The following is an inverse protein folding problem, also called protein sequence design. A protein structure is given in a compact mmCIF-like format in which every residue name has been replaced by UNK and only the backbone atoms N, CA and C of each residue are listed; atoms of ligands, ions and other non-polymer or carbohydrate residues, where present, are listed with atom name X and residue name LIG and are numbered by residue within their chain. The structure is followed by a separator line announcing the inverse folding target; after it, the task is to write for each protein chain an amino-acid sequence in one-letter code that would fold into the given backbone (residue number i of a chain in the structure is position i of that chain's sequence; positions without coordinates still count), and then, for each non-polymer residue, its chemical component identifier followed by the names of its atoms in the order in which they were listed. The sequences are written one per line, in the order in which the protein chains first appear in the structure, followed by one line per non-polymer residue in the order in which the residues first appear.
data_IF_433382860133
#
_entry.id   IF_433382860133
#
_cell.length_a   1.000
_cell.length_b   1.000
_cell.length_c   1.000
_cell.angle_alpha   90.00
_cell.angle_beta   90.00
_cell.angle_gamma   90.00
#
_symmetry.space_group_name_H-M   'P 1'
#
loop_
_entity.id
_entity.type
_entity.pdbx_description
1 polymer ?
#
# COMPACT_ATOMS: atom_id res chain seq x y z
N UNK A 1 -2.05 29.59 -37.88
CA UNK A 1 -0.71 28.18 -37.75
C UNK A 1 -1.11 27.55 -36.64
N UNK A 2 -2.21 26.48 -37.16
CA UNK A 2 -2.34 25.15 -36.03
C UNK A 2 -1.12 25.17 -35.64
N UNK A 3 -1.27 24.87 -34.07
CA UNK A 3 -0.05 23.72 -33.26
C UNK A 3 -0.55 22.49 -33.47
N UNK A 4 0.01 21.71 -34.04
CA UNK A 4 -0.16 20.29 -33.84
C UNK A 4 0.14 19.66 -32.63
N UNK A 5 -1.12 19.07 -31.42
CA UNK A 5 -0.88 18.40 -30.50
C UNK A 5 -0.15 17.24 -30.99
N UNK A 6 1.05 17.23 -30.57
CA UNK A 6 2.03 15.63 -30.79
C UNK A 6 0.65 15.01 -29.73
N UNK A 7 0.65 13.80 -30.61
CA UNK A 7 -0.45 12.29 -30.20
C UNK A 7 0.98 11.77 -29.59
N UNK A 8 1.20 11.86 -27.80
CA UNK A 8 1.81 10.98 -27.90
C UNK A 8 1.16 9.63 -27.69
N UNK A 9 2.03 8.56 -28.43
CA UNK A 9 1.41 7.21 -28.41
C UNK A 9 0.81 6.54 -27.13
N UNK A 10 -0.09 6.36 -26.74
CA UNK A 10 -0.94 5.68 -25.77
C UNK A 10 0.25 4.55 -25.15
N UNK A 11 1.31 3.91 -25.62
CA UNK A 11 2.25 2.99 -25.37
C UNK A 11 3.64 4.09 -24.63
N UNK A 12 3.76 5.37 -24.40
CA UNK A 12 4.39 5.79 -23.91
C UNK A 12 3.55 6.51 -22.44
N UNK A 13 2.84 6.09 -22.15
CA UNK A 13 2.18 7.00 -20.83
C UNK A 13 2.35 5.96 -20.24
N UNK A 14 2.46 6.08 -18.54
CA UNK A 14 2.48 5.67 -17.58
C UNK A 14 0.94 5.05 -18.03
N UNK A 15 1.20 3.76 -16.74
CA UNK A 15 -0.16 2.94 -16.29
C UNK A 15 -0.32 3.43 -15.07
N UNK A 16 -1.41 3.29 -14.48
CA UNK A 16 -1.95 3.71 -13.30
C UNK A 16 -3.53 2.52 -13.84
N UNK A 17 -3.82 2.11 -12.13
CA UNK A 17 -4.68 1.19 -12.04
C UNK A 17 -5.85 1.75 -11.14
N UNK A 18 -6.78 1.16 -11.04
CA UNK A 18 -8.07 1.31 -10.14
C UNK A 18 -8.27 0.60 -9.23
N UNK A 19 -8.02 1.22 -7.74
CA UNK A 19 -7.72 0.31 -6.93
C UNK A 19 -7.24 -1.11 -6.54
N UNK A 20 -7.40 -2.04 -5.77
CA UNK A 20 -7.42 -3.53 -5.53
C UNK A 20 -7.97 -3.84 -4.88
N UNK A 21 -7.77 -5.23 -4.39
CA UNK A 21 -8.68 -5.94 -3.22
C UNK A 21 -8.25 -5.37 -2.33
N UNK A 22 -7.84 -4.65 -1.62
CA UNK A 22 -7.63 -3.62 -0.13
C UNK A 22 -8.10 -2.27 -0.24
N UNK A 23 -7.64 -1.89 -1.80
CA UNK A 23 -8.10 -0.37 -1.83
C UNK A 23 -9.72 -0.03 -2.52
N UNK A 24 -10.25 0.99 -2.06
CA UNK A 24 -11.39 1.00 -2.68
C UNK A 24 -11.39 1.43 -3.94
N UNK A 25 -12.41 1.50 -4.67
CA UNK A 25 -12.54 1.83 -6.09
C UNK A 25 -12.24 3.23 -6.60
N UNK A 26 -12.04 4.05 -5.62
CA UNK A 26 -11.34 5.47 -5.59
C UNK A 26 -10.00 6.09 -5.82
N UNK A 27 -9.18 5.05 -5.43
CA UNK A 27 -7.76 5.39 -5.07
C UNK A 27 -7.25 4.89 -6.59
N UNK A 28 -6.48 5.60 -7.11
CA UNK A 28 -5.73 5.51 -7.75
C UNK A 28 -4.53 5.16 -7.39
N UNK A 29 -3.55 4.10 -8.51
CA UNK A 29 -2.63 3.44 -8.07
C UNK A 29 -1.93 3.26 -9.00
N UNK A 30 -0.38 3.81 -8.69
CA UNK A 30 0.85 3.69 -9.75
C UNK A 30 1.96 2.46 -8.91
N UNK A 31 2.92 2.07 -9.89
CA UNK A 31 3.42 0.82 -8.98
C UNK A 31 4.68 0.63 -10.27
N UNK A 32 5.67 0.05 -9.56
CA UNK A 32 7.52 -0.02 -9.93
C UNK A 32 7.60 -1.37 -9.91
N UNK A 33 8.55 -2.21 -10.22
CA UNK A 33 9.34 -3.37 -9.85
C UNK A 33 9.46 -3.65 -8.62
N UNK A 34 8.94 -4.23 -7.82
CA UNK A 34 9.19 -4.79 -6.58
C UNK A 34 11.08 -5.22 -6.30
N UNK A 35 11.47 -4.36 -5.19
CA UNK A 35 12.97 -4.69 -5.21
C UNK A 35 14.03 -4.15 -6.20
N UNK A 36 13.60 -3.81 -7.30
CA UNK A 36 14.36 -3.67 -8.40
C UNK A 36 14.48 -1.74 -8.46
N UNK A 37 13.56 -1.27 -8.09
CA UNK A 37 12.98 0.33 -7.31
C UNK A 37 12.71 0.45 -6.52
N UNK A 38 13.53 -0.23 -5.15
CA UNK A 38 13.63 -0.12 -4.40
C UNK A 38 14.77 -0.10 -3.22
N UNK A 39 15.44 1.38 -3.56
CA UNK A 39 17.13 1.35 -2.97
C UNK A 39 17.12 1.12 -1.33
N UNK A 40 15.95 1.64 -0.74
CA UNK A 40 16.30 1.39 0.59
C UNK A 40 15.71 -0.21 1.27
N UNK A 41 15.30 -0.88 0.58
CA UNK A 41 14.42 -2.35 1.41
C UNK A 41 15.82 -2.94 1.89
N UNK A 42 15.27 -3.75 3.23
CA UNK A 42 16.59 -4.57 3.63
C UNK A 42 15.34 -5.87 3.87
N UNK A 43 14.15 -5.73 4.80
CA UNK A 43 13.69 -6.96 5.54
C UNK A 43 12.66 -7.33 4.99
N UNK A 44 11.95 -7.02 3.54
CA UNK A 44 11.43 -6.60 2.52
C UNK A 44 11.75 -7.12 1.30
N UNK A 45 13.19 -6.83 1.17
CA UNK A 45 13.91 -7.43 0.04
C UNK A 45 13.41 -8.23 -0.96
N UNK A 46 12.52 -8.53 -1.62
CA UNK A 46 12.01 -9.52 -2.59
C UNK A 46 11.81 -8.92 -4.27
N UNK A 47 12.74 -10.07 -5.20
CA UNK A 47 12.63 -9.51 -6.74
C UNK A 47 11.86 -10.58 -7.68
N UNK A 48 11.35 -10.25 -8.65
CA UNK A 48 10.50 -11.44 -9.17
C UNK A 48 11.23 -11.02 -10.38
N UNK A 49 12.38 -12.67 -11.32
CA UNK A 49 13.06 -11.93 -12.14
C UNK A 49 11.81 -11.98 -13.31
N UNK A 50 12.09 -11.02 -14.47
CA UNK A 50 11.03 -10.21 -15.24
C UNK A 50 10.38 -11.25 -16.06
N UNK A 51 11.08 -12.10 -16.87
CA UNK A 51 10.95 -12.72 -18.03
C UNK A 51 10.03 -14.11 -17.35
N UNK A 52 10.83 -14.58 -16.34
CA UNK A 52 10.03 -15.86 -15.28
C UNK A 52 9.17 -15.90 -14.80
N UNK A 53 8.91 -14.88 -13.42
CA UNK A 53 8.94 -14.36 -12.95
C UNK A 53 9.05 -15.45 -11.13
N UNK A 54 10.12 -16.46 -11.66
CA UNK A 54 10.67 -16.74 -10.23
C UNK A 54 11.43 -15.77 -9.41
N UNK A 55 10.93 -15.75 -7.96
CA UNK A 55 11.26 -14.80 -6.74
C UNK A 55 12.38 -15.60 -6.19
N UNK A 56 12.84 -14.00 -5.92
CA UNK A 56 14.39 -14.32 -5.11
C UNK A 56 14.10 -13.56 -4.08
N UNK A 57 14.46 -13.42 -2.74
CA UNK A 57 14.34 -13.27 -1.71
C UNK A 57 16.08 -12.56 -1.10
N UNK A 58 16.07 -11.33 -0.43
CA UNK A 58 17.71 -11.07 0.02
C UNK A 58 17.64 -11.69 0.48
N UNK A 59 18.95 -11.45 1.27
CA UNK A 59 19.42 -12.40 2.44
C UNK A 59 19.11 -12.10 3.56
N UNK A 60 18.77 -10.94 4.19
CA UNK A 60 17.72 -10.08 5.00
C UNK A 60 16.38 -10.38 5.32
N UNK A 61 15.63 -10.72 4.31
CA UNK A 61 14.20 -10.85 4.36
C UNK A 61 13.66 -11.16 5.69
N UNK A 62 13.19 -10.53 6.19
CA UNK A 62 12.03 -11.22 7.66
C UNK A 62 11.00 -11.96 7.30
N UNK A 63 10.27 -11.08 6.02
CA UNK A 63 9.06 -11.49 5.07
C UNK A 63 9.12 -10.92 3.66
N UNK A 64 8.51 -11.81 2.92
CA UNK A 64 8.88 -11.78 1.65
C UNK A 64 7.91 -10.19 0.92
N UNK A 65 8.33 -9.65 0.16
CA UNK A 65 7.50 -8.74 -0.23
C UNK A 65 5.94 -8.89 -1.15
N UNK A 66 4.68 -8.43 -0.63
CA UNK A 66 3.83 -8.73 -0.84
C UNK A 66 3.77 -8.39 -2.33
N UNK A 67 3.85 -7.40 -3.15
CA UNK A 67 3.99 -6.88 -4.65
C UNK A 67 5.02 -7.46 -5.17
N UNK A 68 6.12 -8.51 -4.69
CA UNK A 68 7.07 -9.27 -5.18
C UNK A 68 6.67 -10.79 -5.31
N UNK A 69 5.00 -10.89 -4.66
CA UNK A 69 4.78 -11.75 -4.69
C UNK A 69 3.52 -12.21 -6.01
N UNK A 70 2.98 -10.68 -5.89
CA UNK A 70 2.26 -10.71 -7.13
C UNK A 70 2.97 -10.23 -8.56
N UNK A 71 3.79 -10.24 -8.37
CA UNK A 71 5.09 -9.99 -9.75
C UNK A 71 5.16 -11.13 -10.10
N UNK A 72 5.55 -12.58 -8.99
CA UNK A 72 6.01 -13.83 -9.56
C UNK A 72 4.30 -14.55 -10.22
N UNK A 73 3.45 -14.53 -9.29
CA UNK A 73 2.08 -14.69 -10.38
C UNK A 73 1.44 -14.38 -11.44
N UNK A 74 1.60 -12.70 -11.78
CA UNK A 74 1.21 -12.39 -12.79
C UNK A 74 2.11 -11.72 -13.37
N UNK A 75 2.06 -12.04 -14.68
CA UNK A 75 2.79 -11.43 -16.05
C UNK A 75 2.70 -10.06 -16.37
N UNK A 76 1.10 -10.22 -16.39
CA UNK A 76 0.61 -8.63 -17.00
C UNK A 76 0.98 -7.48 -15.77
N UNK A 77 0.84 -7.65 -14.50
CA UNK A 77 0.98 -7.03 -13.68
C UNK A 77 2.73 -6.59 -13.58
N UNK A 78 3.57 -7.88 -13.50
CA UNK A 78 4.59 -7.71 -14.16
C UNK A 78 5.32 -6.63 -15.13
N UNK A 79 4.94 -7.41 -16.41
CA UNK A 79 4.93 -6.40 -17.32
C UNK A 79 4.45 -4.79 -17.44
N UNK A 80 3.37 -4.80 -16.71
CA UNK A 80 2.78 -3.36 -16.40
C UNK A 80 3.92 -2.73 -15.63
N UNK A 81 4.61 -3.03 -14.80
CA UNK A 81 5.53 -2.98 -13.30
C UNK A 81 6.66 -2.06 -14.10
N UNK A 82 7.46 -2.72 -15.12
CA UNK A 82 8.29 -2.93 -15.58
C UNK A 82 8.71 -1.60 -16.80
N UNK A 83 7.34 -1.67 -17.32
CA UNK A 83 6.94 -0.58 -18.28
C UNK A 83 7.21 0.56 -17.51
N UNK A 84 6.52 1.06 -16.63
CA UNK A 84 6.48 2.40 -15.79
C UNK A 84 7.91 2.55 -15.55
N UNK A 85 8.74 1.73 -14.78
CA UNK A 85 9.95 1.86 -14.91
C UNK A 85 11.02 2.34 -15.63
N UNK A 86 10.58 1.36 -16.83
CA UNK A 86 11.57 2.03 -18.39
C UNK A 86 11.22 2.61 -18.99
N UNK A 87 9.98 3.82 -18.74
CA UNK A 87 9.29 4.56 -19.00
C UNK A 87 10.09 6.12 -18.08
N UNK A 88 10.52 5.96 -16.97
CA UNK A 88 10.72 6.77 -15.97
C UNK A 88 12.55 6.66 -16.13
N UNK A 89 13.32 5.56 -15.94
CA UNK A 89 14.54 5.27 -15.46
C UNK A 89 15.44 5.98 -16.78
N UNK A 90 16.57 6.79 -15.86
CA UNK A 90 17.54 7.57 -16.53
C UNK A 90 16.91 9.15 -17.25
N UNK A 91 15.74 9.32 -16.61
CA UNK A 91 15.14 10.65 -17.30
C UNK A 91 15.52 11.97 -15.94
N UNK A 92 15.24 13.33 -16.78
CA UNK A 92 15.60 13.92 -15.97
C UNK A 92 14.26 14.15 -14.68
N UNK A 93 14.46 15.02 -13.69
CA UNK A 93 13.18 15.54 -12.81
C UNK A 93 12.17 15.82 -13.51
N UNK A 94 12.47 17.18 -14.34
CA UNK A 94 11.37 17.86 -15.02
C UNK A 94 10.70 16.94 -16.35
N UNK A 95 11.32 16.44 -16.70
CA UNK A 95 11.04 14.63 -17.55
C UNK A 95 10.17 14.07 -17.23
N UNK A 96 10.17 13.55 -15.82
CA UNK A 96 9.84 12.49 -15.26
C UNK A 96 8.21 13.19 -14.93
N UNK A 97 8.18 14.67 -14.11
CA UNK A 97 7.18 15.43 -13.90
C UNK A 97 6.21 15.81 -15.05
N UNK A 98 6.34 15.95 -16.30
CA UNK A 98 5.87 16.02 -17.27
C UNK A 98 5.22 14.93 -17.87
N UNK A 99 6.06 13.31 -18.02
CA UNK A 99 5.54 11.89 -18.15
C UNK A 99 4.26 11.54 -16.83
N UNK A 100 4.58 11.97 -16.17
CA UNK A 100 3.64 11.94 -14.98
C UNK A 100 2.14 12.28 -14.97
N UNK A 101 2.41 13.53 -14.81
CA UNK A 101 1.24 14.71 -15.14
C UNK A 101 0.05 14.31 -16.09
N UNK A 102 1.42 13.88 -17.75
CA UNK A 102 0.52 13.65 -18.56
C UNK A 102 -0.44 12.16 -18.76
N UNK A 103 -0.11 11.20 -17.72
CA UNK A 103 -0.48 10.14 -17.25
C UNK A 103 -0.96 10.16 -16.71
N UNK A 104 -1.49 11.22 -15.73
CA UNK A 104 -2.44 11.11 -14.69
C UNK A 104 -3.94 10.94 -14.88
N UNK A 105 -4.83 9.92 -14.78
CA UNK A 105 -6.59 10.15 -15.32
C UNK A 105 -6.81 11.75 -14.53
N UNK A 106 -7.84 11.68 -15.44
CA UNK A 106 -8.06 13.11 -15.04
C UNK A 106 -9.60 13.14 -14.19
N UNK A 107 -10.12 12.05 -13.63
CA UNK A 107 -10.93 12.09 -12.28
C UNK A 107 -10.07 11.52 -11.25
N UNK A 108 -8.71 10.99 -11.46
CA UNK A 108 -7.85 10.74 -10.28
C UNK A 108 -7.96 11.90 -9.14
N UNK A 109 -8.86 12.19 -7.80
CA UNK A 109 -8.99 12.77 -6.36
C UNK A 109 -7.45 12.08 -5.32
N UNK A 110 -7.13 10.79 -5.71
CA UNK A 110 -6.86 10.44 -4.22
C UNK A 110 -5.54 9.39 -5.32
N UNK A 111 -4.11 9.51 -5.17
CA UNK A 111 -3.28 8.63 -6.11
C UNK A 111 -2.41 8.25 -4.31
N UNK A 112 -2.89 6.80 -4.43
CA UNK A 112 -1.13 6.26 -3.79
C UNK A 112 0.13 5.59 -4.93
N UNK A 113 0.67 6.71 -4.32
CA UNK A 113 2.17 5.97 -4.84
C UNK A 113 3.09 5.05 -4.69
N UNK A 114 3.31 3.83 -5.68
CA UNK A 114 3.24 2.42 -5.22
C UNK A 114 2.81 2.00 -3.85
N UNK A 115 2.02 1.12 -4.83
CA UNK A 115 1.45 -0.22 -4.71
C UNK A 115 2.41 -1.19 -4.12
N UNK A 116 3.82 -1.00 -5.37
CA UNK A 116 4.83 -1.64 -5.26
C UNK A 116 5.77 -0.86 -6.38
N UNK A 117 6.88 -1.42 -5.44
CA UNK A 117 8.41 -0.49 -6.20
C UNK A 117 8.16 0.79 -4.90
N UNK A 118 9.38 1.78 -4.77
CA UNK A 118 9.37 2.81 -4.31
C UNK A 118 10.33 3.89 -4.80
N UNK A 119 10.60 5.19 -4.62
CA UNK A 119 11.27 6.06 -4.86
C UNK A 119 12.86 5.57 -5.56
N UNK A 120 13.23 5.32 -6.59
CA UNK A 120 14.56 4.29 -6.83
C UNK A 120 15.97 5.45 -6.47
N UNK A 121 15.29 6.92 -6.74
CA UNK A 121 16.13 7.82 -6.98
C UNK A 121 15.90 9.20 -6.54
N UNK A 122 16.52 10.45 -6.04
CA UNK A 122 16.71 12.00 -5.70
C UNK A 122 15.35 12.32 -6.61
N UNK A 123 15.90 12.12 -8.05
CA UNK A 123 15.21 13.16 -8.88
C UNK A 123 13.57 12.82 -9.66
N UNK A 124 13.40 11.26 -9.29
CA UNK A 124 12.05 10.39 -9.24
C UNK A 124 11.18 11.41 -8.06
N UNK A 125 11.75 10.95 -6.78
CA UNK A 125 11.55 11.79 -5.32
C UNK A 125 10.89 12.90 -5.75
N UNK A 126 11.87 13.73 -6.53
CA UNK A 126 11.68 15.13 -6.48
C UNK A 126 10.60 15.53 -7.35
N UNK A 127 10.41 14.47 -8.29
CA UNK A 127 8.92 14.48 -9.48
C UNK A 127 8.01 14.28 -9.30
N UNK A 128 8.09 13.48 -8.01
CA UNK A 128 6.51 13.36 -7.29
C UNK A 128 5.98 14.57 -6.31
N UNK A 129 7.10 15.31 -6.01
CA UNK A 129 6.88 16.12 -5.14
C UNK A 129 6.59 17.44 -5.91
N UNK A 130 6.96 17.79 -7.23
CA UNK A 130 6.28 18.90 -8.42
C UNK A 130 5.20 18.83 -8.73
N UNK A 131 4.94 16.77 -8.63
CA UNK A 131 3.50 16.64 -9.62
C UNK A 131 2.45 16.72 -8.51
N UNK A 132 2.94 16.58 -7.15
CA UNK A 132 1.90 17.14 -5.74
C UNK A 132 1.74 18.37 -5.70
N UNK A 133 2.53 19.55 -5.82
CA UNK A 133 1.93 20.74 -5.97
C UNK A 133 1.60 21.46 -6.88
N UNK A 134 2.00 21.01 -8.31
CA UNK A 134 1.41 21.37 -9.26
C UNK A 134 -0.15 21.03 -9.32
N UNK A 135 -0.62 19.91 -8.34
CA UNK A 135 -2.04 19.37 -8.24
C UNK A 135 -2.89 19.47 -6.93
N UNK A 136 -2.81 20.99 -6.42
CA UNK A 136 -3.17 21.21 -5.04
C UNK A 136 -4.83 20.30 -4.69
N UNK A 137 -5.32 20.12 -5.91
CA UNK A 137 -6.96 19.47 -5.67
C UNK A 137 -6.91 18.07 -5.59
N UNK A 138 -5.35 17.33 -5.46
CA UNK A 138 -6.05 16.20 -5.64
C UNK A 138 -4.79 15.53 -4.80
N UNK A 139 -5.14 14.72 -3.60
CA UNK A 139 -4.13 13.98 -2.43
C UNK A 139 -3.56 12.84 -3.03
N UNK A 140 -2.09 12.47 -2.50
CA UNK A 140 -1.18 11.91 -3.02
C UNK A 140 -0.72 11.36 -1.42
N UNK A 141 -0.61 9.98 -1.70
CA UNK A 141 -0.26 9.08 -0.42
C UNK A 141 0.98 8.02 -0.85
N UNK A 142 2.30 7.73 -0.66
CA UNK A 142 3.49 6.85 -0.55
C UNK A 142 4.12 6.27 0.88
N UNK A 143 4.19 4.89 0.91
CA UNK A 143 5.04 3.94 1.30
C UNK A 143 6.52 4.07 1.11
N UNK A 144 7.12 4.68 2.15
CA UNK A 144 8.71 4.42 1.40
C UNK A 144 9.81 3.82 2.61
N UNK A 145 10.95 3.84 1.85
CA UNK A 145 11.90 2.98 2.63
C UNK A 145 13.40 4.15 2.11
N UNK A 146 12.83 4.68 1.20
CA UNK A 146 14.25 5.95 0.49
C UNK A 146 14.24 7.02 1.81
N UNK A 147 14.02 6.81 2.46
CA UNK A 147 13.98 7.72 4.04
C UNK A 147 15.01 9.10 3.60
N UNK A 148 16.24 8.63 2.84
CA UNK A 148 17.18 9.60 3.00
C UNK A 148 16.78 10.73 1.78
N UNK A 149 16.14 10.19 1.25
CA UNK A 149 15.73 11.30 -0.30
C UNK A 149 14.22 12.38 0.18
N UNK A 150 13.27 12.01 0.96
CA UNK A 150 12.53 12.33 2.03
C UNK A 150 13.19 13.65 2.79
N UNK A 151 14.37 12.92 3.21
CA UNK A 151 15.06 14.23 4.82
C UNK A 151 15.84 15.39 3.91
N UNK A 152 16.56 14.52 2.55
CA UNK A 152 16.69 15.87 1.49
C UNK A 152 15.85 16.61 1.24
N UNK A 153 14.17 16.38 1.29
CA UNK A 153 13.03 17.87 0.91
C UNK A 153 12.23 17.57 2.04
N UNK A 154 12.48 17.74 3.22
CA UNK A 154 11.59 17.21 4.43
C UNK A 154 10.61 18.50 4.72
N UNK A 155 11.22 20.00 4.50
CA UNK A 155 10.91 21.16 4.77
C UNK A 155 10.23 21.71 2.88
N UNK A 156 10.04 20.83 2.04
CA UNK A 156 9.30 21.26 0.75
C UNK A 156 8.46 20.26 0.16
N UNK A 157 7.78 18.98 1.39
CA UNK A 157 6.57 18.37 1.01
C UNK A 157 5.47 19.59 1.24
N UNK A 158 4.25 18.90 0.02
CA UNK A 158 3.52 19.55 -0.24
C UNK A 158 2.33 19.29 0.87
N UNK A 159 0.81 19.79 1.31
CA UNK A 159 0.56 19.72 2.36
C UNK A 159 -0.37 18.03 1.60
N UNK A 160 -0.66 18.29 0.46
CA UNK A 160 -1.31 16.98 -0.20
C UNK A 160 -0.78 15.95 -0.63
N UNK A 161 0.19 15.93 -0.30
CA UNK A 161 1.47 14.82 -0.11
C UNK A 161 2.00 14.10 1.18
N UNK A 162 0.83 12.87 1.26
CA UNK A 162 1.08 12.20 2.67
C UNK A 162 2.12 11.29 2.42
N UNK A 163 3.37 11.37 3.65
CA UNK A 163 4.41 10.19 2.83
C UNK A 163 4.22 9.45 4.89
N UNK A 164 4.81 8.20 4.24
CA UNK A 164 4.91 7.44 5.40
C UNK A 164 5.85 6.24 5.65
N UNK A 165 6.68 6.52 6.21
CA UNK A 165 8.39 5.93 6.57
C UNK A 165 8.13 4.23 6.25
N UNK A 166 8.30 3.82 6.07
CA UNK A 166 8.07 2.04 5.83
C UNK A 166 9.00 1.17 6.59
N UNK A 167 8.97 0.71 7.70
CA UNK A 167 9.81 0.30 8.87
C UNK A 167 10.49 -1.34 8.32
N UNK A 168 11.82 -1.59 8.15
CA UNK A 168 12.79 -2.50 7.89
C UNK A 168 13.24 -2.10 6.41
N UNK A 169 13.67 -1.31 6.39
CA UNK A 169 14.84 -0.71 5.69
C UNK A 169 16.05 0.04 5.58
N UNK A 170 17.11 0.42 5.15
CA UNK A 170 18.67 0.35 5.61
C UNK A 170 18.61 1.98 6.05
N UNK A 171 17.70 2.47 6.48
CA UNK A 171 17.47 4.00 6.96
C UNK A 171 16.74 4.33 8.15
N UNK A 172 16.25 3.07 9.08
CA UNK A 172 15.15 3.15 9.54
C UNK A 172 15.37 3.73 11.12
N UNK A 173 16.51 4.53 11.36
CA UNK A 173 17.12 5.04 12.56
C UNK A 173 16.54 6.68 12.11
N UNK A 174 15.95 7.20 10.91
CA UNK A 174 15.69 8.41 10.47
C UNK A 174 14.20 8.70 11.07
N UNK A 175 13.28 7.59 10.95
CA UNK A 175 12.09 7.41 11.06
C UNK A 175 12.19 8.13 12.91
N UNK A 176 12.70 8.01 13.66
CA UNK A 176 13.17 7.88 15.38
C UNK A 176 13.41 9.78 15.29
N UNK A 177 14.41 9.86 14.54
CA UNK A 177 15.93 10.95 14.91
C UNK A 177 14.74 11.75 14.34
N UNK A 178 13.79 11.70 13.62
CA UNK A 178 13.03 13.21 12.32
C UNK A 178 11.56 13.20 12.66
N UNK A 179 11.11 11.78 13.40
CA UNK A 179 10.14 11.54 13.78
C UNK A 179 8.99 11.86 12.87
N UNK A 180 8.98 10.65 11.37
CA UNK A 180 8.66 10.47 10.53
C UNK A 180 7.05 9.68 11.14
N UNK A 181 6.20 10.21 10.29
CA UNK A 181 5.07 9.31 10.67
C UNK A 181 5.44 8.18 9.57
N UNK A 182 4.87 6.64 10.14
CA UNK A 182 5.76 5.83 9.96
C UNK A 182 4.57 4.29 9.63
N UNK A 183 4.97 3.52 9.12
CA UNK A 183 3.85 1.83 8.80
C UNK A 183 4.86 1.21 9.46
N UNK A 184 4.26 0.02 10.25
CA UNK A 184 4.98 -1.28 10.44
C UNK A 184 4.40 -2.28 10.32
N UNK A 185 5.27 -3.26 9.50
CA UNK A 185 4.64 -4.90 9.22
C UNK A 185 4.77 -5.26 10.75
N UNK A 186 3.51 -5.90 10.75
CA UNK A 186 3.33 -6.62 11.90
C UNK A 186 3.04 -8.24 12.01
N UNK A 187 2.99 -9.15 13.09
CA UNK A 187 3.02 -10.30 12.58
C UNK A 187 1.71 -11.06 13.57
N UNK A 188 1.27 -10.21 13.84
CA UNK A 188 0.08 -10.36 15.03
C UNK A 188 -0.59 -9.14 15.30
N UNK A 189 -1.71 -9.51 15.82
CA UNK A 189 -2.73 -7.96 16.60
C UNK A 189 -2.08 -7.64 17.79
N UNK A 190 -1.74 -8.79 18.51
CA UNK A 190 -1.23 -8.42 19.93
C UNK A 190 0.13 -7.34 19.79
N UNK A 191 1.34 -8.00 18.74
CA UNK A 191 2.09 -7.04 18.63
C UNK A 191 2.00 -5.64 17.91
N UNK A 192 1.09 -5.13 17.44
CA UNK A 192 0.69 -3.92 17.26
C UNK A 192 0.00 -3.34 18.43
N UNK A 193 -0.79 -3.88 19.46
CA UNK A 193 -1.14 -3.42 20.67
C UNK A 193 -0.19 -3.41 21.45
N UNK A 194 0.89 -4.23 21.76
CA UNK A 194 2.10 -3.65 22.55
C UNK A 194 2.82 -2.62 21.82
N UNK A 195 2.77 -2.61 20.69
CA UNK A 195 3.55 -1.15 20.16
C UNK A 195 2.69 0.22 20.37
N UNK A 196 1.27 -0.03 20.72
CA UNK A 196 0.39 1.02 20.70
C UNK A 196 0.03 1.49 19.01
N UNK A 197 0.53 0.66 18.39
CA UNK A 197 -0.06 1.73 17.09
C UNK A 197 -1.49 0.38 16.63
N UNK A 198 -2.42 1.38 15.90
CA UNK A 198 -3.24 1.08 15.30
C UNK A 198 -3.35 -0.13 13.82
N UNK A 199 -3.92 -0.71 13.80
CA UNK A 199 -3.79 -1.48 12.36
C UNK A 199 -4.69 -0.96 10.94
N UNK A 200 -4.20 -0.74 10.39
CA UNK A 200 -4.83 -0.08 9.00
C UNK A 200 -4.90 -1.35 8.03
N UNK A 201 -6.42 -1.36 7.69
CA UNK A 201 -7.15 -2.04 6.81
C UNK A 201 -6.92 -1.79 5.63
N UNK A 202 -7.60 -0.72 5.49
CA UNK A 202 -7.88 0.11 3.39
C UNK A 202 -6.94 1.69 3.35
N UNK A 203 -6.01 1.58 3.84
CA UNK A 203 -4.88 2.87 3.64
C UNK A 203 -5.37 4.07 4.29
N UNK A 204 -6.30 4.08 4.99
CA UNK A 204 -7.39 5.25 5.31
C UNK A 204 -6.04 6.13 6.03
N UNK A 205 -6.01 5.38 7.12
CA UNK A 205 -4.51 5.92 8.08
C UNK A 205 -3.57 6.40 7.41
N UNK A 206 -2.83 5.78 6.48
CA UNK A 206 -1.83 6.58 5.45
C UNK A 206 -1.83 7.74 4.83
N UNK A 207 -3.48 8.23 4.55
CA UNK A 207 -3.22 9.78 4.07
C UNK A 207 -4.47 10.14 4.64
N UNK A 208 -5.03 9.83 5.36
CA UNK A 208 -5.71 10.95 6.68
C UNK A 208 -5.08 11.09 8.31
N UNK A 209 -4.40 9.87 8.76
CA UNK A 209 -3.88 10.49 10.04
C UNK A 209 -2.68 10.99 10.27
N UNK A 210 -2.46 11.75 11.21
CA UNK A 210 -0.55 11.86 11.06
C UNK A 210 -0.39 11.01 12.24
N UNK A 211 -0.87 9.53 12.64
CA UNK A 211 -0.36 8.84 13.91
C UNK A 211 0.26 7.86 13.12
N UNK A 212 1.46 7.26 13.40
CA UNK A 212 2.16 6.00 13.06
C UNK A 212 1.29 4.63 13.12
N UNK A 213 1.34 3.65 12.32
CA UNK A 213 0.59 2.73 12.12
C UNK A 213 1.00 1.26 12.14
N UNK A 214 -0.29 0.73 12.37
CA UNK A 214 0.60 -0.90 11.96
C UNK A 214 -0.35 -1.34 10.48
N UNK A 215 0.47 -2.33 9.60
CA UNK A 215 -0.25 -3.24 8.88
C UNK A 215 0.14 -5.20 9.07
N UNK A 216 -1.06 -5.40 9.17
CA UNK A 216 -0.98 -7.03 9.22
C UNK A 216 -0.34 -7.98 8.23
N UNK A 217 0.98 -8.85 8.83
CA UNK A 217 1.67 -9.58 7.65
C UNK A 217 0.39 -10.40 6.54
N UNK A 218 0.84 -9.96 5.38
CA UNK A 218 -0.01 -11.06 4.27
C UNK A 218 0.51 -11.71 3.03
N UNK A 219 -0.32 -12.14 2.06
CA UNK A 219 0.30 -12.14 1.02
C UNK A 219 0.87 -13.66 0.54
N UNK A 220 1.65 -13.88 0.27
CA UNK A 220 2.33 -15.16 0.02
C UNK A 220 3.98 -15.45 0.50
N UNK A 221 4.08 -16.33 1.92
CA UNK A 221 5.19 -16.31 2.51
C UNK A 221 6.29 -17.29 2.57
N UNK A 222 7.14 -17.14 1.83
CA UNK A 222 8.55 -19.04 2.48
C UNK A 222 7.89 -19.82 3.15
N UNK A 223 7.44 -21.04 2.86
CA UNK A 223 7.31 -22.03 4.04
C UNK A 223 8.18 -22.49 4.81
N UNK A 224 7.67 -22.45 5.98
CA UNK A 224 8.15 -22.88 7.21
C UNK A 224 9.12 -21.53 7.64
N UNK A 225 9.35 -20.41 7.33
CA UNK A 225 9.34 -18.78 8.02
C UNK A 225 8.64 -18.28 8.53
N UNK A 226 8.82 -17.92 9.53
CA UNK A 226 7.81 -16.93 10.86
C UNK A 226 7.07 -15.78 10.06
N UNK A 227 7.33 -15.70 9.44
CA UNK A 227 6.11 -15.01 8.12
C UNK A 227 4.69 -15.83 7.61
N UNK A 228 5.35 -16.83 7.65
CA UNK A 228 4.17 -17.79 6.74
C UNK A 228 3.79 -18.89 8.25
N UNK A 229 4.49 -19.23 9.24
CA UNK A 229 3.64 -19.17 10.67
C UNK A 229 2.48 -18.21 11.06
N UNK A 230 3.10 -16.88 11.24
CA UNK A 230 2.27 -16.09 11.51
C UNK A 230 1.11 -15.77 10.90
N UNK A 231 1.44 -15.55 9.59
CA UNK A 231 0.02 -15.64 8.25
C UNK A 231 -1.24 -17.09 8.95
N UNK A 232 -0.37 -18.23 9.14
CA UNK A 232 -0.79 -19.52 9.63
C UNK A 232 -1.78 -18.98 11.10
N UNK A 233 -1.24 -19.03 11.68
CA UNK A 233 -1.62 -18.23 12.80
C UNK A 233 -3.02 -17.23 13.12
N UNK A 234 -3.07 -16.64 12.22
CA UNK A 234 -3.78 -14.93 11.89
C UNK A 234 -4.93 -15.61 11.05
N UNK A 235 -4.80 -16.73 10.32
CA UNK A 235 -6.01 -17.50 9.49
C UNK A 235 -6.57 -18.43 10.19
N UNK A 236 -6.21 -18.64 11.73
CA UNK A 236 -6.97 -19.69 12.33
C UNK A 236 -7.72 -18.79 13.12
N UNK A 237 -7.50 -17.41 13.33
CA UNK A 237 -8.24 -16.41 14.26
C UNK A 237 -9.12 -15.54 12.92
N UNK A 238 -9.41 -16.47 11.78
CA UNK A 238 -9.90 -15.78 11.07
C UNK A 238 -9.94 -14.52 9.77
N UNK A 239 -8.54 -14.27 10.00
CA UNK A 239 -7.96 -13.07 9.01
C UNK A 239 -7.66 -13.83 7.59
N UNK A 240 -7.98 -13.41 7.05
CA UNK A 240 -8.44 -14.14 5.47
C UNK A 240 -7.29 -12.82 4.38
N UNK A 241 -6.92 -11.81 4.82
CA UNK A 241 -6.02 -11.22 4.00
C UNK A 241 -6.56 -10.32 3.54
N UNK A 242 -6.16 -9.29 2.67
CA UNK A 242 -6.73 -8.20 1.61
C UNK A 242 -7.68 -8.68 0.67
N UNK A 243 -7.87 -9.53 0.17
CA UNK A 243 -8.64 -10.20 -0.65
C UNK A 243 -9.87 -9.91 -1.13
N UNK A 244 -10.64 -10.24 -2.13
CA UNK A 244 -12.27 -9.93 -2.40
C UNK A 244 -12.72 -10.53 -1.98
N UNK A 245 -12.13 -11.95 -2.20
CA UNK A 245 -13.02 -12.87 -1.74
C UNK A 245 -12.85 -13.16 -0.08
N UNK A 246 -11.99 -13.05 0.80
CA UNK A 246 -12.23 -12.43 1.79
C UNK A 246 -12.98 -11.35 2.60
N UNK A 247 -13.07 -10.56 1.58
CA UNK A 247 -14.27 -9.32 2.28
C UNK A 247 -15.54 -9.91 2.07
N UNK A 248 -15.97 -10.70 1.01
CA UNK A 248 -17.38 -11.28 0.60
C UNK A 248 -17.38 -12.38 1.34
N UNK A 249 -16.58 -13.26 1.84
CA UNK A 249 -16.90 -14.16 3.23
C UNK A 249 -17.13 -13.49 4.57
N UNK A 250 -16.57 -12.16 4.97
CA UNK A 250 -16.85 -11.59 6.20
C UNK A 250 -18.60 -10.61 5.82
N UNK A 251 -18.45 -9.99 4.87
CA UNK A 251 -19.88 -9.60 4.86
C UNK A 251 -20.96 -10.53 4.53
N UNK A 252 -20.40 -11.96 4.32
CA UNK A 252 -21.57 -12.92 4.15
C UNK A 252 -21.76 -13.81 5.62
N UNK A 253 -20.62 -13.90 6.29
CA UNK A 253 -21.19 -14.10 7.50
C UNK A 253 -21.94 -13.06 8.16
N UNK A 254 -21.67 -11.82 8.62
CA UNK A 254 -22.59 -10.48 8.63
C UNK A 254 -24.11 -10.57 8.27
N UNK A 255 -24.54 -10.65 6.93
CA UNK A 255 -25.43 -11.11 6.94
C UNK A 255 -25.73 -12.44 7.29
N UNK A 256 -25.86 -13.36 7.51
CA UNK A 256 -26.26 -14.60 8.00
C UNK A 256 -26.38 -14.25 9.72
N UNK A 257 -25.90 -13.66 10.42
CA UNK A 257 -25.79 -13.19 11.99
C UNK A 257 -26.46 -12.06 12.00
N UNK A 258 -26.89 -10.98 10.75
CA UNK A 258 -27.87 -9.91 11.04
C UNK A 258 -29.29 -10.48 10.82
N UNK A 259 -29.58 -11.60 10.45
CA UNK A 259 -30.91 -12.47 9.82
C UNK A 259 -31.23 -13.29 10.97
N UNK A 260 -30.66 -13.66 11.95
CA UNK A 260 -30.70 -14.17 12.95
C UNK A 260 -31.04 -13.39 14.97
N UNK A 261 -32.35 -13.01 14.62
CA UNK A 261 -32.77 -12.43 15.80
C UNK A 261 -32.33 -12.38 17.26
N UNK A 262 -31.77 -11.51 18.17
CA UNK A 262 -30.71 -11.14 19.15
C UNK A 262 -31.25 -12.02 20.10
N UNK A 263 -32.87 -12.16 20.23
CA UNK A 263 -32.65 -13.50 21.35
C UNK A 263 -32.27 -14.77 21.63
N UNK A 264 -31.96 -15.18 20.19
CA UNK A 264 -30.94 -16.32 19.84
C UNK A 264 -29.53 -16.58 19.85
N UNK A 265 -28.90 -15.62 20.17
CA UNK A 265 -27.50 -15.41 20.61
C UNK A 265 -27.58 -15.69 22.10
N UNK A 266 -26.22 -16.57 22.14
CA UNK A 266 -25.78 -16.67 23.64
C UNK A 266 -24.87 -15.70 24.29
N UNK A 267 -25.32 -15.20 25.39
CA UNK A 267 -24.60 -14.54 25.73
C UNK A 267 -23.41 -14.35 25.70
N UNK A 268 -22.14 -15.12 25.40
CA UNK A 268 -20.44 -15.13 24.88
C UNK A 268 -20.52 -14.48 23.16
N UNK A 269 -21.66 -14.83 22.60
CA UNK A 269 -21.26 -14.99 21.44
C UNK A 269 -21.78 -13.06 20.95
N UNK A 270 -22.81 -12.76 21.78
CA UNK A 270 -23.33 -11.14 21.85
C UNK A 270 -22.06 -10.54 22.72
N UNK A 271 -21.24 -10.67 23.63
CA UNK A 271 -20.20 -10.03 23.92
C UNK A 271 -19.02 -10.19 22.86
N UNK A 272 -18.27 -11.26 22.36
CA UNK A 272 -17.81 -11.62 21.36
C UNK A 272 -17.63 -10.60 20.37
N UNK A 273 -19.36 -9.85 19.90
CA UNK A 273 -19.49 -9.61 18.69
C UNK A 273 -19.17 -8.02 19.24
N UNK A 274 -19.63 -7.57 20.07
CA UNK A 274 -19.62 -6.47 20.66
C UNK A 274 -17.70 -5.98 21.06
N UNK A 275 -17.53 -6.94 21.02
CA UNK A 275 -15.61 -6.06 21.12
C UNK A 275 -14.94 -6.24 20.03
N UNK A 276 -15.17 -7.32 19.08
CA UNK A 276 -15.09 -7.18 17.30
C UNK A 276 -16.23 -6.57 16.65
N UNK A 277 -16.69 -5.16 17.34
CA UNK A 277 -17.49 -4.33 16.29
C UNK A 277 -18.27 -3.32 16.97
N UNK A 278 -17.95 -2.41 18.17
CA UNK A 278 -18.11 -1.58 18.54
C UNK A 278 -18.83 -0.61 17.81
N UNK A 279 -19.20 -0.36 17.00
CA UNK A 279 -20.05 0.15 16.20
C UNK A 279 -21.56 -0.44 15.48
N UNK A 280 -21.64 -1.71 15.93
CA UNK A 280 -23.03 -1.77 16.10
C UNK A 280 -23.97 -1.68 16.48
N UNK A 281 -23.83 -1.21 17.83
CA UNK A 281 -24.74 -0.58 18.84
C UNK A 281 -25.96 0.50 18.60
N UNK A 282 -25.20 1.25 17.34
CA UNK A 282 -26.17 2.39 16.83
C UNK A 282 -27.00 1.64 15.42
N UNK A 283 -27.15 0.78 15.17
CA UNK A 283 -28.03 -0.24 13.93
C UNK A 283 -29.66 -0.45 14.17
N UNK A 284 -29.78 -0.53 15.91
CA UNK A 284 -31.01 -1.54 16.38
C UNK A 284 -31.96 -0.38 17.18
N UNK A 285 -31.54 1.16 16.69
CA UNK A 285 -33.09 1.72 17.39
C UNK A 285 -33.00 3.05 16.33
N UNK A 286 -33.81 2.36 15.38
CA UNK A 286 -34.87 3.44 14.08
C UNK A 286 -35.24 3.11 13.01
N UNK A 287 -35.99 1.89 13.34
CA UNK A 287 -37.06 1.43 11.75
C UNK A 287 -37.96 1.48 13.25
N UNK A 288 -39.12 1.91 13.39
CA UNK A 288 -40.23 1.60 13.80
C UNK A 288 -41.27 2.58 12.74
#
# INVERSE_FOLDING_TARGET
MKIKKSILVKSELLKLNRGNAKLGKNIWTFSLPAGFSCPGALECLSKANRDTGKIADGPNTKFRCFAASDEAQYKNTRNQRWHNFELLKGKSSEQMVKLIQDSLPQKASLIRIHVSGDFFNQNYFDAWVEVARKNPGRTFYAYTKSLHFWLARKDEIPENLALNASHGGTHDWLIEKYQFKSAKVVFSEKEAEEKGLKIDHDDSLAYHSRDSFALLIHGTQPAGSLASKALSALRKLGWTGYSRKAKIAVAMLFLSFSLVPDKYWSPWVREGMENIFPKLKYFGQGIV
#
